data_IF_095633713164
#
_entry.id   IF_095633713164
#
_cell.length_a   1.000
_cell.length_b   1.000
_cell.length_c   1.000
_cell.angle_alpha   90.00
_cell.angle_beta   90.00
_cell.angle_gamma   90.00
#
_symmetry.space_group_name_H-M   'P 1'
#
loop_
_entity.id
_entity.type
_entity.pdbx_description
1 polymer ?
#
# COMPACT_ATOMS: atom_id res chain seq x y z
N UNK A 1 10.68 8.39 -2.40
CA UNK A 1 10.51 6.58 -2.07
C UNK A 1 12.00 5.86 -2.49
N UNK A 2 12.00 5.54 -1.89
CA UNK A 2 13.24 4.27 -1.74
C UNK A 2 13.34 3.12 -3.20
N UNK A 3 14.42 2.82 -3.83
CA UNK A 3 13.89 2.04 -4.88
C UNK A 3 13.24 0.45 -4.61
N UNK A 4 13.78 0.36 -3.51
CA UNK A 4 13.43 -1.14 -3.21
C UNK A 4 12.09 -0.97 -3.23
N UNK A 5 11.03 -0.06 -1.98
CA UNK A 5 9.85 -0.12 -2.29
C UNK A 5 8.78 0.12 -3.59
N UNK A 6 9.32 1.14 -4.35
CA UNK A 6 8.70 1.12 -5.50
C UNK A 6 8.75 -0.37 -6.16
N UNK A 7 9.97 -0.68 -5.83
CA UNK A 7 9.93 -2.15 -7.06
C UNK A 7 8.90 -2.78 -6.25
N UNK A 8 9.01 -3.01 -4.84
CA UNK A 8 8.01 -3.97 -4.59
C UNK A 8 6.71 -3.95 -4.43
N UNK A 9 6.15 -2.63 -4.40
CA UNK A 9 4.80 -2.14 -4.17
C UNK A 9 4.20 -2.11 -5.82
N UNK A 10 5.45 -1.72 -6.84
CA UNK A 10 5.00 -1.76 -7.98
C UNK A 10 4.33 -3.41 -8.31
N UNK A 11 5.16 -4.18 -8.12
CA UNK A 11 5.20 -5.52 -7.68
C UNK A 11 3.45 -6.32 -7.46
N UNK A 12 3.19 -5.98 -6.36
CA UNK A 12 2.48 -5.91 -5.25
C UNK A 12 1.06 -5.37 -5.95
N UNK A 13 1.15 -4.32 -6.69
CA UNK A 13 0.17 -4.12 -7.45
C UNK A 13 -0.59 -4.66 -8.74
N UNK A 14 0.60 -5.05 -9.58
CA UNK A 14 0.73 -5.88 -10.62
C UNK A 14 0.66 -7.51 -10.21
N UNK A 15 -0.03 -7.58 -8.83
CA UNK A 15 -0.42 -9.19 -8.92
C UNK A 15 1.16 -9.81 -9.09
N UNK A 16 2.51 -9.44 -8.83
CA UNK A 16 3.47 -10.41 -9.20
C UNK A 16 4.56 -10.69 -8.11
N UNK A 17 5.44 -11.53 -7.74
CA UNK A 17 5.99 -11.91 -6.71
C UNK A 17 7.37 -10.93 -6.89
N UNK A 18 8.06 -10.61 -5.42
CA UNK A 18 9.08 -9.72 -5.45
C UNK A 18 9.46 -9.83 -4.60
N UNK A 19 10.85 -9.72 -4.26
CA UNK A 19 11.46 -9.43 -2.74
C UNK A 19 12.69 -8.67 -2.68
N UNK A 20 13.24 -8.12 -2.04
CA UNK A 20 14.30 -6.81 -1.93
C UNK A 20 14.70 -7.06 -0.39
N UNK A 21 15.47 -8.11 0.17
CA UNK A 21 15.76 -8.03 1.19
C UNK A 21 14.88 -8.34 1.87
N UNK A 22 14.78 -7.79 2.86
CA UNK A 22 13.58 -8.00 3.84
C UNK A 22 12.37 -7.13 3.55
N UNK A 23 11.86 -7.00 2.40
CA UNK A 23 10.69 -6.41 2.03
C UNK A 23 10.25 -7.61 0.83
N UNK A 24 9.27 -8.57 0.94
CA UNK A 24 8.86 -9.12 0.00
C UNK A 24 7.46 -9.14 -0.47
N UNK A 25 6.86 -9.14 -1.59
CA UNK A 25 5.28 -9.74 -1.80
C UNK A 25 5.47 -11.02 -1.87
N UNK A 26 4.21 -11.95 -2.32
CA UNK A 26 3.70 -12.66 -3.17
C UNK A 26 2.54 -12.13 -4.38
N UNK A 27 2.46 -11.38 -4.38
CA UNK A 27 1.18 -10.30 -5.33
C UNK A 27 -0.05 -10.08 -4.45
N UNK A 28 0.11 -11.29 -3.59
CA UNK A 28 -1.61 -10.47 -2.62
C UNK A 28 -1.03 -9.72 -1.54
N UNK A 29 0.00 -9.84 -0.79
CA UNK A 29 0.10 -9.19 0.40
C UNK A 29 1.50 -9.05 0.33
N UNK A 30 1.94 -7.83 1.01
CA UNK A 30 3.27 -7.04 1.31
C UNK A 30 4.04 -7.58 2.74
N UNK A 31 5.09 -8.27 2.73
CA UNK A 31 5.61 -8.58 3.86
C UNK A 31 6.64 -7.76 4.40
N UNK A 32 6.94 -7.46 5.40
CA UNK A 32 8.41 -6.52 6.06
C UNK A 32 8.75 -7.34 7.12
N UNK A 33 10.04 -8.14 7.25
CA UNK A 33 10.87 -8.60 8.11
C UNK A 33 9.47 -10.08 8.67
N UNK A 34 8.83 -10.60 7.42
CA UNK A 34 7.69 -11.69 7.97
C UNK A 34 6.72 -10.82 8.09
N UNK A 35 6.43 -10.13 8.81
CA UNK A 35 5.20 -9.10 8.86
C UNK A 35 4.29 -8.89 8.14
N UNK A 36 3.13 -9.48 7.83
CA UNK A 36 1.74 -8.64 6.87
C UNK A 36 1.74 -7.25 6.94
N UNK A 37 1.88 -6.37 6.07
CA UNK A 37 1.74 -4.58 6.52
C UNK A 37 0.99 -4.42 5.32
N UNK A 38 0.52 -5.21 4.47
CA UNK A 38 -0.48 -4.88 3.11
C UNK A 38 -0.76 -6.08 2.87
N UNK A 39 -2.39 -5.96 2.41
CA UNK A 39 -3.08 -6.90 1.33
C UNK A 39 -4.01 -6.77 0.33
N UNK A 40 -4.50 -7.11 0.23
CA UNK A 40 -5.84 -7.32 -1.20
C UNK A 40 -6.84 -7.85 -0.91
N UNK A 41 -7.86 -6.90 -0.38
CA UNK A 41 -8.91 -7.53 0.10
C UNK A 41 -9.88 -8.47 -1.08
N UNK A 42 -11.20 -9.32 -0.85
CA UNK A 42 -11.98 -9.84 -2.16
C UNK A 42 -12.22 -8.97 -3.18
N UNK A 43 -12.77 -7.66 -2.55
CA UNK A 43 -13.09 -6.80 -3.58
C UNK A 43 -12.32 -5.75 -4.16
N UNK A 44 -10.92 -6.14 -4.09
CA UNK A 44 -10.22 -5.76 -4.62
C UNK A 44 -9.02 -4.48 -4.32
N UNK A 45 -10.01 -3.67 -3.21
CA UNK A 45 -9.44 -3.04 -2.12
C UNK A 45 -8.23 -3.15 -1.41
N UNK A 46 -7.59 -2.25 -0.84
CA UNK A 46 -6.19 -2.54 -0.09
C UNK A 46 -5.91 -2.04 0.78
N UNK A 47 -5.69 -3.44 2.08
CA UNK A 47 -5.82 -3.15 3.74
C UNK A 47 -4.10 -2.96 4.00
N UNK A 48 -3.77 -2.20 5.15
CA UNK A 48 -2.38 -2.23 5.25
C UNK A 48 -2.87 -2.00 7.06
N UNK A 49 -1.23 -1.92 7.79
CA UNK A 49 -1.11 -1.97 9.18
C UNK A 49 0.85 -1.93 9.09
N UNK A 50 0.54 -0.85 10.23
CA UNK A 50 1.85 -0.29 11.23
C UNK A 50 2.35 -2.20 11.31
N UNK A 51 1.25 -3.02 11.64
CA UNK A 51 1.76 -4.60 12.32
C UNK A 51 2.05 -4.67 14.07
N UNK A 52 2.22 -3.39 14.50
CA UNK A 52 2.67 -3.22 15.92
C UNK A 52 4.35 -2.46 15.57
N UNK A 53 4.73 -2.14 14.26
CA UNK A 53 6.13 -2.16 14.18
C UNK A 53 6.29 -0.51 13.54
N UNK A 54 6.51 0.24 14.61
CA UNK A 54 6.81 2.18 14.42
C UNK A 54 7.59 2.41 13.96
N UNK A 55 8.19 1.72 13.40
CA UNK A 55 9.81 2.37 12.09
C UNK A 55 9.51 2.94 11.30
N UNK A 56 10.41 3.79 10.89
CA UNK A 56 10.39 4.32 9.86
C UNK A 56 10.55 3.51 8.35
N UNK A 57 11.08 2.58 8.69
CA UNK A 57 11.28 1.62 7.64
C UNK A 57 9.84 1.28 7.10
N UNK A 58 8.88 0.77 7.98
CA UNK A 58 7.33 0.28 8.21
C UNK A 58 6.80 1.44 7.58
N UNK A 59 6.57 3.01 7.93
CA UNK A 59 5.93 4.02 7.66
C UNK A 59 6.37 3.95 5.83
N UNK A 60 7.59 4.11 5.82
CA UNK A 60 8.10 4.73 4.58
C UNK A 60 7.63 3.78 3.15
N UNK A 61 7.32 2.36 3.67
CA UNK A 61 6.77 1.30 2.83
C UNK A 61 5.22 1.17 2.76
N UNK A 62 4.71 1.47 3.84
CA UNK A 62 3.09 2.08 3.37
C UNK A 62 3.24 3.42 2.79
N UNK A 63 3.62 4.44 2.77
CA UNK A 63 3.69 5.72 2.48
C UNK A 63 4.42 5.69 0.63
N UNK A 64 5.25 4.47 0.68
CA UNK A 64 5.45 4.12 -0.95
C UNK A 64 4.17 3.51 -1.73
N UNK A 65 3.42 2.77 -0.94
CA UNK A 65 1.85 2.18 -1.41
C UNK A 65 1.38 3.43 -1.63
N UNK A 66 0.91 4.31 -0.50
CA UNK A 66 -0.19 5.49 -0.54
C UNK A 66 0.15 5.50 -1.65
N UNK A 67 1.32 6.27 -2.30
CA UNK A 67 1.95 7.50 -3.26
C UNK A 67 1.49 6.76 -4.32
N UNK A 68 1.84 5.46 -4.58
CA UNK A 68 1.23 4.77 -6.06
C UNK A 68 -0.68 4.93 -6.26
N UNK A 69 -0.86 4.43 -5.22
CA UNK A 69 -2.78 4.85 -4.75
C UNK A 69 -3.19 5.72 -5.23
N UNK A 70 -2.89 7.02 -3.81
CA UNK A 70 -3.41 8.45 -3.53
C UNK A 70 -2.86 9.04 -3.92
N UNK A 71 -1.59 9.27 -4.20
CA UNK A 71 -0.79 10.18 -4.48
C UNK A 71 -0.20 11.18 -3.03
N UNK A 72 -0.37 10.05 -1.80
CA UNK A 72 0.39 11.30 -0.66
C UNK A 72 0.27 10.56 0.34
N UNK A 73 1.63 10.89 1.35
CA UNK A 73 2.07 9.74 2.00
C UNK A 73 1.85 10.33 3.25
N UNK A 74 0.64 9.75 3.60
CA UNK A 74 -0.70 9.94 5.01
C UNK A 74 -0.34 9.22 6.21
N UNK A 75 1.46 8.34 6.19
CA UNK A 75 1.63 7.67 7.51
C UNK A 75 2.67 8.49 8.26
N UNK A 76 2.40 9.03 9.46
CA UNK A 76 3.63 9.70 10.46
C UNK A 76 3.71 9.52 11.91
N UNK A 77 4.38 10.16 12.05
CA UNK A 77 4.85 9.83 13.71
C UNK A 77 5.18 11.48 14.24
N UNK A 78 4.38 11.78 15.34
CA UNK A 78 4.65 13.21 16.36
C UNK A 78 4.64 12.67 17.66
N UNK A 79 5.83 13.12 18.03
CA UNK A 79 5.70 12.62 19.88
C UNK A 79 5.74 11.15 19.98
N UNK A 80 6.08 10.43 19.34
CA UNK A 80 5.90 8.77 19.23
C UNK A 80 4.57 8.23 19.09
N UNK A 81 4.00 9.34 19.05
CA UNK A 81 2.28 8.92 18.81
C UNK A 81 2.29 9.00 16.89
N UNK A 82 1.50 7.61 16.09
CA UNK A 82 1.34 7.59 15.06
C UNK A 82 0.00 7.79 14.52
N UNK A 83 0.23 8.37 13.34
CA UNK A 83 -0.87 9.51 12.48
C UNK A 83 -1.42 8.49 11.21
N UNK A 84 -2.49 8.38 10.41
CA UNK A 84 -2.58 8.50 9.42
C UNK A 84 -3.52 9.83 8.65
N UNK A 85 -2.86 10.48 8.10
CA UNK A 85 -3.33 12.01 7.83
C UNK A 85 -2.73 12.29 9.38
N UNK A 86 -3.79 13.53 9.87
CA UNK A 86 -3.82 13.96 11.00
C UNK A 86 -4.33 13.39 12.25
N UNK A 87 -4.75 12.39 11.51
CA UNK A 87 -5.87 11.10 12.61
C UNK A 87 -5.01 10.11 13.50
N UNK A 88 -4.96 10.06 14.75
CA UNK A 88 -3.98 8.74 15.55
C UNK A 88 -4.45 7.79 15.13
N UNK A 89 -3.64 7.24 15.11
CA UNK A 89 -4.18 4.89 14.76
C UNK A 89 -3.26 4.48 15.82
N UNK A 90 -3.64 3.63 15.86
CA UNK A 90 -3.10 2.61 16.70
C UNK A 90 -2.37 2.08 15.83
N UNK A 91 -1.06 1.40 16.70
CA UNK A 91 -0.35 0.53 15.24
C UNK A 91 -0.66 -0.76 14.90
N UNK A 92 -1.38 -1.05 15.27
CA UNK A 92 -2.43 -2.65 14.59
C UNK A 92 -3.71 -2.36 13.97
N UNK A 93 -3.67 -0.95 14.23
CA UNK A 93 -4.94 -0.92 13.44
C UNK A 93 -5.14 -0.61 11.84
N UNK A 94 -5.78 -1.14 11.28
CA UNK A 94 -6.35 -1.57 9.78
C UNK A 94 -6.41 -0.16 8.95
N UNK A 95 -6.14 0.09 8.48
CA UNK A 95 -6.46 1.26 7.16
C UNK A 95 -6.66 0.19 5.39
N UNK A 96 -7.76 0.98 5.25
CA UNK A 96 -7.92 0.53 3.66
C UNK A 96 -8.55 1.18 2.53
N UNK A 97 -7.98 0.96 1.70
CA UNK A 97 -8.20 1.98 1.11
C UNK A 97 -8.89 1.40 -0.56
N UNK A 98 -9.85 2.18 -1.02
CA UNK A 98 -10.22 1.90 -2.23
C UNK A 98 -9.30 1.73 -3.18
N UNK A 99 -8.95 0.57 -4.37
CA UNK A 99 -8.04 0.41 -4.94
C UNK A 99 -8.61 1.37 -6.15
N UNK A 100 -8.46 2.89 -6.39
CA UNK A 100 -8.87 3.78 -7.33
C UNK A 100 -8.25 3.36 -8.34
N UNK A 101 -6.29 2.79 -8.43
CA UNK A 101 -6.17 2.80 -9.35
C UNK A 101 -6.24 1.79 -9.98
N UNK A 102 -6.91 0.37 -9.94
CA UNK A 102 -7.18 -0.59 -10.35
C UNK A 102 -8.45 -0.40 -11.18
N UNK A 103 -9.38 0.35 -9.83
CA UNK A 103 -10.95 0.55 -10.98
C UNK A 103 -10.55 1.49 -12.20
N UNK A 104 -9.48 2.67 -12.06
CA UNK A 104 -9.79 3.26 -13.05
C UNK A 104 -8.95 2.91 -14.08
N UNK A 105 -8.47 2.18 -14.05
CA UNK A 105 -7.62 0.85 -15.11
C UNK A 105 -8.89 0.35 -16.02
N UNK A 106 -9.51 -0.51 -14.65
CA UNK A 106 -10.48 -1.00 -15.61
C UNK A 106 -11.71 0.06 -16.08
N UNK A 107 -11.97 0.83 -15.83
CA UNK A 107 -12.86 1.99 -16.41
C UNK A 107 -12.21 2.57 -17.51
N UNK A 108 -10.65 2.59 -17.69
CA UNK A 108 -10.32 3.29 -19.15
C UNK A 108 -10.40 2.30 -19.83
N UNK A 109 -10.22 1.06 -19.38
CA UNK A 109 -10.41 -0.11 -20.62
C UNK A 109 -11.80 -0.20 -21.16
N UNK A 110 -13.02 0.26 -20.38
CA UNK A 110 -14.22 0.17 -21.31
C UNK A 110 -14.65 0.95 -21.39
N UNK A 111 -14.34 2.54 -21.01
CA UNK A 111 -14.34 3.76 -21.50
C UNK A 111 -13.81 3.95 -22.86
N UNK A 112 -12.41 3.40 -23.40
CA UNK A 112 -11.77 3.55 -24.41
C UNK A 112 -12.60 2.44 -25.40
N UNK A 113 -12.61 1.12 -25.31
CA UNK A 113 -13.28 0.65 -26.30
C UNK A 113 -14.83 0.48 -26.16
N UNK A 114 -15.39 1.06 -25.20
CA UNK A 114 -16.93 1.01 -25.10
C UNK A 114 -17.33 2.46 -25.77
N UNK A 115 -16.49 3.57 -25.29
CA UNK A 115 -17.40 4.76 -25.32
C UNK A 115 -16.41 5.87 -24.67
N UNK A 116 -15.57 5.11 -24.65
CA UNK A 116 -14.40 6.05 -24.24
C UNK A 116 -15.46 6.96 -23.66
N UNK A 117 -15.67 6.89 -23.12
CA UNK A 117 -16.36 7.14 -22.75
C UNK A 117 -16.72 7.20 -22.27
#
# INVERSE_FOLDING_TARGET
MRKETKDIMTAFLRRASRRCQRTMTDGDAVYLHGNRIAWREPNGDISMTLAGWCTPTTRERLNGLCLLLIDCKPFNQRKFEQFYHDDPIDTRQVITIHNINEVDQQRAWYDTSAELT
#
